data_IF_798520112641
#
_entry.id   IF_798520112641
#
_cell.length_a   1.000
_cell.length_b   1.000
_cell.length_c   1.000
_cell.angle_alpha   90.00
_cell.angle_beta   90.00
_cell.angle_gamma   90.00
#
_symmetry.space_group_name_H-M   'P 1'
#
loop_
_entity.id
_entity.type
_entity.pdbx_description
1 polymer ?
#
# COMPACT_ATOMS: atom_id res chain seq x y z
N UNK A 1 18.37 25.68 1.52
CA UNK A 1 18.81 24.59 2.51
C UNK A 1 17.49 23.97 2.13
N UNK A 2 17.06 22.95 1.40
CA UNK A 2 15.94 22.89 1.10
C UNK A 2 15.55 21.74 2.31
N UNK A 3 14.37 22.22 3.32
CA UNK A 3 13.69 21.46 4.29
C UNK A 3 13.00 19.84 3.74
N UNK A 4 14.02 18.64 4.13
CA UNK A 4 13.34 17.63 3.85
C UNK A 4 12.23 17.28 4.41
N UNK A 5 10.94 17.80 4.52
CA UNK A 5 10.12 17.11 5.16
C UNK A 5 10.26 15.41 5.57
N UNK A 6 10.48 15.31 6.63
CA UNK A 6 10.79 13.58 6.73
C UNK A 6 9.37 13.35 7.35
N UNK A 7 8.55 13.01 6.27
CA UNK A 7 7.35 11.88 6.70
C UNK A 7 7.51 11.06 7.35
N UNK A 8 6.61 10.24 8.42
CA UNK A 8 6.33 9.07 8.78
C UNK A 8 5.81 7.85 7.65
N UNK A 9 7.23 7.88 7.18
CA UNK A 9 7.25 6.61 6.28
C UNK A 9 6.23 5.19 7.00
N UNK A 10 5.86 5.24 8.11
CA UNK A 10 5.39 4.03 8.67
C UNK A 10 3.61 3.87 8.46
N UNK A 11 3.26 5.87 8.61
CA UNK A 11 1.99 6.09 8.87
C UNK A 11 1.63 6.00 6.87
N UNK A 12 2.43 6.35 6.10
CA UNK A 12 1.93 6.21 4.69
C UNK A 12 1.81 4.27 3.85
N UNK A 13 3.07 3.85 4.81
CA UNK A 13 2.93 2.06 4.26
C UNK A 13 1.21 1.71 5.31
N UNK A 14 0.67 2.30 5.96
CA UNK A 14 -0.28 1.61 6.97
C UNK A 14 -1.54 2.32 6.02
N UNK A 15 -1.68 3.49 5.26
CA UNK A 15 -2.72 3.84 4.92
C UNK A 15 -2.35 3.65 3.47
N UNK A 16 -1.73 2.75 2.87
CA UNK A 16 -1.65 2.17 1.52
C UNK A 16 -1.96 1.07 1.61
N UNK A 17 -1.68 0.27 2.92
CA UNK A 17 -2.11 -1.03 3.10
C UNK A 17 -3.43 -0.93 2.20
N UNK A 18 -4.13 0.43 3.27
CA UNK A 18 -5.65 0.33 3.03
C UNK A 18 -6.18 0.52 1.31
N UNK A 19 -5.05 0.61 0.71
CA UNK A 19 -5.58 0.39 -0.51
C UNK A 19 -5.98 2.26 -0.97
N UNK A 20 -5.54 3.36 -0.23
CA UNK A 20 -5.63 4.83 -0.28
C UNK A 20 -4.73 5.15 -1.72
N UNK A 21 -5.26 6.14 -2.00
CA UNK A 21 -4.67 6.91 -3.47
C UNK A 21 -3.45 7.80 -2.49
N UNK A 22 -2.11 8.07 -3.42
CA UNK A 22 -1.07 9.08 -2.93
C UNK A 22 -1.65 10.25 -2.34
N UNK A 23 -2.96 11.11 -2.74
CA UNK A 23 -3.44 11.95 -2.59
C UNK A 23 -4.13 12.50 -1.15
N UNK A 24 -4.91 11.03 -1.49
CA UNK A 24 -5.63 10.28 0.06
C UNK A 24 -4.95 10.35 1.33
N UNK A 25 -3.39 9.96 0.79
CA UNK A 25 -2.66 9.28 2.02
C UNK A 25 -2.06 10.98 2.59
N UNK A 26 -1.71 11.81 1.60
CA UNK A 26 -0.97 13.42 1.74
C UNK A 26 -1.72 14.36 2.53
N UNK A 27 -3.39 14.19 1.77
CA UNK A 27 -4.48 14.98 2.56
C UNK A 27 -4.64 14.59 4.44
N UNK A 28 -4.73 12.96 4.44
CA UNK A 28 -4.75 11.92 5.97
C UNK A 28 -3.75 12.23 6.75
N UNK A 29 -2.44 12.91 6.01
CA UNK A 29 -1.41 12.88 7.03
C UNK A 29 -1.04 14.89 6.90
N UNK A 30 -1.51 15.59 6.78
CA UNK A 30 -1.53 16.81 6.47
C UNK A 30 -0.36 16.96 5.46
N UNK A 31 0.20 16.51 4.33
CA UNK A 31 1.21 17.26 3.92
C UNK A 31 0.90 17.57 2.18
N UNK A 32 1.66 18.93 2.28
CA UNK A 32 1.10 19.72 0.46
C UNK A 32 1.92 18.29 -0.38
N UNK A 33 1.24 17.71 -0.99
CA UNK A 33 1.15 16.50 -2.40
C UNK A 33 2.44 17.81 -3.39
N UNK A 34 1.76 18.97 -3.15
CA UNK A 34 2.81 19.71 -4.58
C UNK A 34 4.08 20.15 -3.98
N UNK A 35 4.06 20.42 -2.83
CA UNK A 35 5.68 20.53 -2.63
C UNK A 35 6.66 19.35 -2.46
N UNK A 36 5.66 17.68 -2.30
CA UNK A 36 6.80 16.47 -2.38
C UNK A 36 6.84 16.77 -4.13
N UNK A 37 5.60 17.02 -4.79
CA UNK A 37 5.90 16.67 -6.43
C UNK A 37 7.43 17.52 -7.02
N UNK A 38 7.50 18.71 -6.44
CA UNK A 38 9.03 19.86 -6.99
C UNK A 38 9.71 19.15 -6.42
N UNK A 39 10.23 18.13 -5.41
CA UNK A 39 11.43 17.30 -4.51
C UNK A 39 11.30 16.10 -5.45
N UNK A 40 11.79 15.46 -6.23
CA UNK A 40 11.92 14.22 -7.30
C UNK A 40 12.59 13.21 -5.95
N UNK A 41 13.32 13.14 -4.94
CA UNK A 41 13.84 12.48 -4.12
C UNK A 41 12.53 12.41 -2.95
N UNK A 42 12.24 13.31 -2.51
CA UNK A 42 11.15 13.06 -1.61
C UNK A 42 9.56 12.26 -2.70
N UNK A 43 9.56 12.87 -3.68
CA UNK A 43 8.44 12.45 -4.12
C UNK A 43 8.63 10.06 -4.56
N UNK A 44 9.74 10.26 -4.59
CA UNK A 44 10.06 8.65 -5.10
C UNK A 44 10.57 8.48 -3.86
N UNK A 45 10.64 8.84 -2.65
CA UNK A 45 10.92 8.22 -1.30
C UNK A 45 9.28 7.91 -0.77
N UNK A 46 8.31 8.86 -0.51
CA UNK A 46 7.08 8.60 -0.95
C UNK A 46 6.16 7.75 -1.45
N UNK A 47 6.33 7.66 -3.09
CA UNK A 47 6.00 6.09 -4.07
C UNK A 47 6.79 4.81 -3.63
N UNK A 48 7.79 4.62 -2.81
CA UNK A 48 8.96 3.39 -2.45
C UNK A 48 7.95 3.33 -1.32
N UNK A 49 7.27 4.37 -0.23
CA UNK A 49 6.53 3.98 0.58
C UNK A 49 5.61 3.06 0.58
N UNK A 50 4.69 4.25 -0.17
CA UNK A 50 3.29 3.33 -1.26
C UNK A 50 3.01 2.12 -1.28
N UNK A 51 4.54 1.44 -1.78
CA UNK A 51 4.47 0.52 -2.66
C UNK A 51 4.82 -0.73 -1.68
N UNK A 52 5.89 -0.34 -1.24
CA UNK A 52 5.75 -1.43 0.20
C UNK A 52 4.66 -1.71 1.66
N UNK A 53 3.32 -0.37 1.71
CA UNK A 53 2.35 -0.42 2.18
C UNK A 53 1.54 -1.07 1.03
N UNK A 54 1.57 -1.05 0.38
CA UNK A 54 0.79 -2.05 -0.80
C UNK A 54 1.03 -3.58 -0.84
N UNK A 55 2.41 -3.87 -0.80
CA UNK A 55 2.18 -4.93 -0.64
C UNK A 55 2.47 -5.98 0.81
N UNK A 56 2.59 -5.15 1.12
CA UNK A 56 1.93 -5.55 3.13
C UNK A 56 0.29 -5.39 2.87
N UNK A 57 -0.48 -4.62 2.55
CA UNK A 57 -1.54 -4.78 2.97
C UNK A 57 -2.52 -5.88 1.69
N UNK A 58 -1.47 -6.21 0.62
CA UNK A 58 -1.40 -7.56 -0.10
C UNK A 58 -1.33 -8.67 0.60
N UNK A 59 -0.40 -8.91 0.99
CA UNK A 59 -0.09 -10.21 2.09
C UNK A 59 -1.03 -10.19 2.97
N UNK A 60 -0.86 -9.21 3.62
CA UNK A 60 -2.30 -9.61 4.64
C UNK A 60 -3.64 -9.83 4.45
N UNK A 61 -4.49 -9.69 3.29
CA UNK A 61 -5.38 -9.89 2.75
C UNK A 61 -5.33 -11.47 2.04
N UNK A 62 -4.27 -11.46 2.08
CA UNK A 62 -3.47 -12.93 1.18
C UNK A 62 -3.93 -13.83 2.14
N UNK A 63 -3.48 -13.46 3.48
CA UNK A 63 -3.26 -14.36 4.83
C UNK A 63 -4.56 -14.76 5.05
N UNK A 64 -5.43 -13.60 5.20
CA UNK A 64 -7.07 -13.82 6.01
C UNK A 64 -7.55 -14.68 4.38
N UNK A 65 -7.53 -14.00 3.32
CA UNK A 65 -8.24 -14.88 2.69
C UNK A 65 -7.76 -16.59 2.51
N UNK A 66 -7.02 -17.30 2.91
CA UNK A 66 -6.33 -18.71 3.21
C UNK A 66 -6.87 -19.05 4.28
N UNK A 67 -6.35 -18.08 5.27
CA UNK A 67 -7.54 -18.87 6.71
C UNK A 67 -9.07 -19.21 6.24
N UNK A 68 -9.64 -18.62 5.83
CA UNK A 68 -10.85 -18.32 5.27
C UNK A 68 -11.12 -19.74 4.48
N UNK A 69 -10.49 -19.89 3.67
CA UNK A 69 -10.25 -21.13 2.76
C UNK A 69 -10.42 -22.56 3.02
N UNK A 70 -8.74 -22.30 4.48
CA UNK A 70 -8.75 -23.40 5.34
C UNK A 70 -10.20 -24.23 5.82
N UNK A 71 -11.01 -22.77 6.22
CA UNK A 71 -12.13 -22.87 7.36
C UNK A 71 -13.08 -23.73 5.95
N UNK A 72 -12.94 -23.64 5.02
CA UNK A 72 -14.29 -24.01 4.14
C UNK A 72 -15.05 -22.98 3.30
N UNK A 73 -14.70 -22.18 3.07
CA UNK A 73 -15.15 -20.43 2.16
C UNK A 73 -14.55 -21.12 0.78
N UNK A 74 -15.83 -21.49 0.06
CA UNK A 74 -15.37 -22.21 -1.46
C UNK A 74 -15.11 -20.54 -1.94
N UNK A 75 -15.61 -19.72 -1.73
CA UNK A 75 -15.12 -18.55 -2.72
C UNK A 75 -13.68 -17.90 -2.75
N UNK A 76 -13.35 -18.39 -1.03
CA UNK A 76 -11.61 -17.86 -0.58
C UNK A 76 -11.21 -18.77 -1.47
N UNK A 77 -11.26 -19.93 -1.73
CA UNK A 77 -10.46 -21.04 -2.33
C UNK A 77 -10.53 -20.76 -3.70
N UNK A 78 -11.43 -20.31 -4.07
CA UNK A 78 -11.79 -20.20 -6.02
C UNK A 78 -10.55 -18.46 -5.92
N UNK A 79 -10.62 -17.96 -5.34
CA UNK A 79 -10.05 -16.63 -5.81
C UNK A 79 -8.81 -16.82 -5.33
N UNK A 80 -7.76 -17.73 -4.47
CA UNK A 80 -6.60 -17.59 -4.53
C UNK A 80 -6.35 -18.23 -5.23
N UNK A 81 -7.03 -20.10 -6.18
CA UNK A 81 -6.86 -20.21 -7.46
C UNK A 81 -7.20 -19.23 -8.33
N UNK A 82 -7.60 -18.48 -9.06
CA UNK A 82 -7.66 -17.48 -9.68
C UNK A 82 -6.14 -16.92 -9.74
N UNK A 83 -6.00 -16.29 -8.80
CA UNK A 83 -4.65 -15.74 -8.56
C UNK A 83 -3.08 -16.66 -9.24
N UNK A 84 -3.25 -17.89 -8.68
CA UNK A 84 -2.06 -18.46 -9.34
C UNK A 84 -2.20 -18.38 -11.08
N UNK A 85 -3.67 -18.41 -11.58
CA UNK A 85 -3.37 -18.75 -13.08
C UNK A 85 -3.05 -17.30 -13.58
N UNK A 86 -2.84 -16.51 -13.29
CA UNK A 86 -2.28 -14.94 -13.85
C UNK A 86 -0.76 -14.61 -13.36
N UNK A 87 -0.47 -15.61 -13.25
CA UNK A 87 1.11 -15.24 -13.10
C UNK A 87 2.20 -16.55 -13.95
N UNK A 88 1.52 -17.29 -14.65
CA UNK A 88 1.96 -17.96 -16.15
C UNK A 88 1.56 -16.53 -17.26
#
# INVERSE_FOLDING_TARGET
>A
MSQRILYDKAKIEALAACRMTAQQIADALDIDFDTIKRDKDQLQAFYTSIRKGRAKGEAELRTALYKLAREGDAFALRELLKVEKNQE
#
